data_IF_678312419208
#
_entry.id   IF_678312419208
#
_cell.length_a   1.000
_cell.length_b   1.000
_cell.length_c   1.000
_cell.angle_alpha   90.00
_cell.angle_beta   90.00
_cell.angle_gamma   90.00
#
_symmetry.space_group_name_H-M   'P 1'
#
loop_
_entity.id
_entity.type
_entity.pdbx_description
1 polymer ?
#
# COMPACT_ATOMS: atom_id res chain seq x y z
N UNK A 1 -13.84 -1.28 -1.08
CA UNK A 1 -12.67 -1.04 -0.57
C UNK A 1 -11.65 -0.03 -1.48
N UNK A 2 -11.01 0.67 -0.82
CA UNK A 2 -9.80 1.49 -1.66
C UNK A 2 -8.53 0.91 -2.05
N UNK A 3 -8.56 0.76 -3.28
CA UNK A 3 -6.65 0.54 -2.80
C UNK A 3 -5.76 1.52 -3.32
N UNK A 4 -5.12 1.77 -2.59
CA UNK A 4 -3.96 2.55 -3.50
C UNK A 4 -2.60 2.11 -3.57
N UNK A 5 -2.10 1.97 -4.82
CA UNK A 5 -0.76 1.62 -5.76
C UNK A 5 0.34 2.23 -6.04
N UNK A 6 1.42 2.06 -4.97
CA UNK A 6 2.57 2.87 -5.29
C UNK A 6 3.49 2.26 -5.75
N UNK A 7 3.10 1.38 -6.53
CA UNK A 7 4.33 0.35 -7.57
C UNK A 7 3.73 0.61 -8.99
N UNK A 8 4.24 -0.12 -9.76
CA UNK A 8 3.45 -0.70 -11.12
C UNK A 8 1.96 -0.45 -11.41
N UNK A 9 1.39 -0.33 -12.51
CA UNK A 9 -0.11 -0.69 -12.25
C UNK A 9 -0.19 -2.07 -12.05
N UNK A 10 -1.86 -2.44 -11.30
CA UNK A 10 -2.07 -3.39 -10.63
C UNK A 10 -2.96 -4.15 -12.15
N UNK A 11 -2.43 -5.10 -12.76
CA UNK A 11 -3.61 -5.93 -14.17
C UNK A 11 -4.78 -5.99 -13.44
N UNK A 12 -6.19 -6.84 -14.25
CA UNK A 12 -6.87 -7.49 -13.84
C UNK A 12 -6.97 -8.69 -13.15
N UNK A 13 -5.44 -9.54 -13.12
CA UNK A 13 -5.57 -10.48 -12.39
C UNK A 13 -5.52 -10.39 -11.09
N UNK A 14 -3.94 -9.58 -10.80
CA UNK A 14 -3.72 -9.04 -10.10
C UNK A 14 -5.03 -8.32 -9.04
N UNK A 15 -5.58 -7.61 -9.19
CA UNK A 15 -6.68 -7.23 -9.20
C UNK A 15 -7.91 -8.17 -8.92
N UNK A 16 -8.41 -9.46 -9.26
CA UNK A 16 -8.90 -10.53 -8.76
C UNK A 16 -8.38 -11.09 -7.75
N UNK A 17 -6.71 -11.60 -8.03
CA UNK A 17 -6.15 -12.30 -6.72
C UNK A 17 -6.28 -11.48 -5.29
N UNK A 18 -6.59 -9.78 -5.18
CA UNK A 18 -6.55 -9.44 -4.13
C UNK A 18 -7.97 -9.39 -3.72
N UNK A 19 -9.03 -8.96 -4.17
CA UNK A 19 -10.38 -9.42 -3.88
C UNK A 19 -10.39 -10.47 -3.54
N UNK A 20 -10.10 -11.71 -3.94
CA UNK A 20 -9.64 -13.12 -3.40
C UNK A 20 -9.84 -13.23 -2.49
N UNK A 21 -8.43 -12.86 -1.85
CA UNK A 21 -7.83 -12.75 -0.43
C UNK A 21 -8.28 -12.07 0.21
N UNK A 22 -9.43 -10.67 -0.40
CA UNK A 22 -9.79 -10.22 1.09
C UNK A 22 -11.17 -10.58 1.10
N UNK A 23 -11.85 -11.56 0.39
CA UNK A 23 -13.12 -11.38 0.13
C UNK A 23 -14.12 -9.99 -0.38
N UNK A 24 -13.45 -9.38 -0.76
CA UNK A 24 -14.35 -7.77 -0.98
C UNK A 24 -13.81 -7.32 -2.23
N UNK A 25 -14.90 -6.93 -2.86
CA UNK A 25 -14.44 -6.12 -3.70
C UNK A 25 -13.92 -4.51 -3.84
N UNK A 26 -12.45 -4.37 -5.02
CA UNK A 26 -11.71 -3.33 -4.86
C UNK A 26 -12.79 -2.06 -5.70
N UNK A 27 -13.44 -1.03 -5.25
CA UNK A 27 -14.54 -0.03 -5.80
C UNK A 27 -13.68 1.07 -6.51
N UNK A 28 -12.47 0.95 -5.49
CA UNK A 28 -11.78 1.94 -6.51
C UNK A 28 -10.03 2.02 -6.37
N UNK A 29 -9.60 1.84 -7.56
CA UNK A 29 -8.18 1.74 -7.52
C UNK A 29 -7.26 2.93 -7.99
N UNK A 30 -6.62 3.53 -7.29
CA UNK A 30 -5.58 4.51 -7.38
C UNK A 30 -4.60 4.31 -7.70
N UNK A 31 -3.76 4.63 -8.79
CA UNK A 31 -1.99 4.41 -9.38
C UNK A 31 -1.43 5.41 -9.16
N UNK A 32 -0.77 5.85 -7.63
CA UNK A 32 0.12 6.60 -7.71
C UNK A 32 1.38 6.74 -7.50
N UNK A 33 1.95 7.49 -8.82
CA UNK A 33 3.40 7.60 -9.49
C UNK A 33 4.61 7.90 -8.45
N UNK A 34 5.24 6.60 -8.22
CA UNK A 34 6.69 7.00 -7.05
C UNK A 34 7.25 7.59 -7.47
N UNK A 35 8.22 8.49 -7.69
CA UNK A 35 9.20 9.33 -8.55
C UNK A 35 9.94 10.29 -7.71
N UNK A 36 10.92 9.57 -6.55
CA UNK A 36 11.47 10.33 -6.46
C UNK A 36 12.76 10.82 -6.11
N UNK A 37 13.34 12.15 -5.98
CA UNK A 37 14.39 12.82 -6.01
C UNK A 37 15.63 12.07 -4.66
N UNK A 38 16.40 11.21 -5.31
CA UNK A 38 17.22 10.71 -4.58
C UNK A 38 18.51 11.64 -3.71
N UNK A 39 18.54 13.03 -4.33
CA UNK A 39 19.37 13.91 -3.46
C UNK A 39 18.53 14.45 -2.41
N UNK A 40 17.14 14.74 -2.23
CA UNK A 40 16.30 15.42 -1.72
C UNK A 40 15.76 14.56 0.02
N UNK A 41 15.59 14.83 1.08
CA UNK A 41 15.18 13.86 1.75
C UNK A 41 13.79 13.31 1.45
N UNK A 42 13.24 12.06 2.05
CA UNK A 42 12.25 11.02 1.48
C UNK A 42 11.36 11.67 2.15
N UNK A 43 11.05 11.95 3.42
CA UNK A 43 9.82 12.55 4.80
C UNK A 43 8.96 13.56 3.74
N UNK A 44 9.78 14.69 3.51
CA UNK A 44 8.68 16.00 2.70
C UNK A 44 7.91 15.06 1.27
N UNK A 45 9.16 14.23 0.40
CA UNK A 45 9.16 13.89 -0.67
C UNK A 45 7.33 12.98 -0.24
N UNK A 46 7.35 12.10 0.75
CA UNK A 46 6.34 11.38 0.59
C UNK A 46 5.06 12.19 1.54
N UNK A 47 5.24 12.84 1.97
CA UNK A 47 4.25 14.26 2.07
C UNK A 47 3.05 14.36 1.07
N UNK A 48 4.05 14.72 0.30
CA UNK A 48 3.54 15.28 -1.66
C UNK A 48 3.09 14.01 -1.81
N UNK A 49 3.33 12.97 -1.91
CA UNK A 49 2.69 11.77 -2.56
C UNK A 49 1.90 11.60 -1.69
N UNK A 50 1.23 11.15 -0.25
CA UNK A 50 0.35 10.90 0.20
C UNK A 50 -0.58 12.21 -0.38
N UNK A 51 -0.65 13.38 -0.33
CA UNK A 51 -1.23 14.88 -0.89
C UNK A 51 -1.75 14.78 -2.16
N UNK A 52 -1.14 13.69 -2.98
CA UNK A 52 -1.11 13.79 -4.32
C UNK A 52 -2.38 13.16 -4.77
N UNK A 53 -2.55 11.74 -3.79
CA UNK A 53 -3.80 11.18 -3.72
C UNK A 53 -5.24 11.80 -3.86
N UNK A 54 -5.32 12.94 -3.03
CA UNK A 54 -6.54 14.22 -3.21
C UNK A 54 -7.73 13.57 -2.57
N UNK A 55 -7.57 12.41 -1.50
CA UNK A 55 -8.17 11.46 -0.16
C UNK A 55 -8.48 13.00 0.71
N UNK A 56 -9.90 13.59 1.04
CA UNK A 56 -9.96 14.55 2.30
C UNK A 56 -9.54 13.48 3.75
N UNK A 57 -9.60 14.91 4.53
CA UNK A 57 -9.25 13.91 5.93
C UNK A 57 -10.15 12.87 6.78
N UNK A 58 -11.44 12.89 6.18
CA UNK A 58 -12.43 12.44 6.42
C UNK A 58 -12.29 10.78 5.48
N UNK A 59 -12.00 10.79 4.53
CA UNK A 59 -11.95 9.97 4.08
C UNK A 59 -10.65 9.04 4.31
N UNK A 60 -9.49 9.40 4.59
CA UNK A 60 -8.34 8.94 5.50
C UNK A 60 -9.19 8.13 6.61
N UNK A 61 -9.93 8.34 7.22
CA UNK A 61 -10.19 7.77 8.50
C UNK A 61 -11.33 6.70 8.58
N UNK A 62 -12.22 7.55 7.40
CA UNK A 62 -13.33 6.08 7.58
C UNK A 62 -13.57 5.05 6.18
N UNK A 63 -12.58 4.97 4.91
CA UNK A 63 -12.63 4.69 4.20
C UNK A 63 -12.09 3.66 4.38
N UNK A 64 -12.47 2.20 4.06
CA UNK A 64 -11.45 0.86 4.30
C UNK A 64 -10.35 0.69 2.99
N UNK A 65 -8.76 1.50 3.25
CA UNK A 65 -8.23 1.75 2.38
C UNK A 65 -6.83 0.72 2.93
N UNK A 66 -6.09 0.25 1.42
CA UNK A 66 -5.13 -0.89 1.23
C UNK A 66 -4.38 -0.32 0.74
N UNK A 67 -2.92 -0.61 1.28
CA UNK A 67 -2.12 -0.28 0.10
C UNK A 67 -1.11 -1.20 -0.22
N UNK A 68 -0.44 -0.86 -1.72
CA UNK A 68 0.50 -1.56 -2.34
C UNK A 68 1.72 -0.75 -2.25
N UNK A 69 2.51 -1.04 -1.11
CA UNK A 69 4.15 -0.27 -0.85
C UNK A 69 4.43 0.39 -2.08
N UNK A 70 5.47 1.05 -2.28
CA UNK A 70 6.35 1.21 -3.18
C UNK A 70 7.92 0.18 -2.97
N UNK A 71 8.10 -0.23 -3.49
CA UNK A 71 9.78 -1.36 -3.72
C UNK A 71 10.64 -0.57 -2.76
N UNK A 72 11.08 0.23 -2.87
CA UNK A 72 12.62 0.89 -2.24
C UNK A 72 11.87 0.60 -1.06
N UNK A 73 12.32 0.19 -0.12
CA UNK A 73 12.26 -0.04 1.67
C UNK A 73 12.32 1.08 2.78
N UNK A 74 13.23 1.89 1.68
CA UNK A 74 13.16 3.59 2.69
C UNK A 74 11.89 4.10 3.16
N UNK A 75 11.02 4.18 1.38
CA UNK A 75 10.25 5.13 0.59
C UNK A 75 8.88 4.39 1.34
N UNK A 76 8.92 2.99 1.27
CA UNK A 76 7.79 2.18 2.39
C UNK A 76 7.59 2.41 3.76
N UNK A 77 8.54 2.40 4.14
CA UNK A 77 8.86 2.31 5.81
C UNK A 77 8.04 3.72 6.22
N UNK A 78 8.60 5.27 5.21
CA UNK A 78 8.20 6.69 5.60
C UNK A 78 6.81 6.75 5.31
N UNK A 79 6.34 6.01 4.09
CA UNK A 79 4.82 5.94 3.85
C UNK A 79 4.13 5.81 4.94
N UNK A 80 4.51 4.16 5.13
CA UNK A 80 3.56 3.62 6.74
C UNK A 80 3.63 4.39 7.85
N UNK A 81 4.01 5.40 7.83
CA UNK A 81 4.86 5.90 9.35
C UNK A 81 3.45 7.20 8.88
N UNK A 82 3.44 7.79 8.09
CA UNK A 82 2.67 9.31 7.66
C UNK A 82 1.20 8.74 7.56
N UNK A 83 0.75 7.68 6.35
CA UNK A 83 -0.27 6.92 6.94
C UNK A 83 -1.15 6.59 8.15
N UNK A 84 -0.11 5.87 8.92
CA UNK A 84 -0.87 5.83 10.42
C UNK A 84 -1.20 6.94 10.94
N UNK A 85 -0.03 7.97 10.92
CA UNK A 85 -0.62 9.35 11.43
C UNK A 85 -1.47 9.96 11.09
N UNK A 86 -1.86 9.60 9.94
CA UNK A 86 -3.13 10.35 9.27
C UNK A 86 -4.63 9.50 9.40
N UNK A 87 -4.70 8.27 9.80
CA UNK A 87 -5.32 7.38 9.74
C UNK A 87 -5.77 7.36 11.48
N UNK A 88 -4.56 7.08 12.03
CA UNK A 88 -4.86 6.17 13.22
C UNK A 88 -5.00 5.06 13.87
N UNK A 89 -4.42 4.40 12.44
CA UNK A 89 -4.07 2.74 12.46
C UNK A 89 -3.16 2.30 11.33
N UNK A 90 -2.61 1.12 11.39
CA UNK A 90 -1.77 0.88 10.32
C UNK A 90 -2.93 -0.10 9.36
N UNK A 91 -2.46 0.53 7.85
CA UNK A 91 -3.35 0.21 6.82
C UNK A 91 -3.07 -1.40 6.48
N UNK A 92 -3.77 -2.25 5.90
CA UNK A 92 -3.35 -3.55 5.49
C UNK A 92 -2.67 -3.40 4.23
N UNK A 93 -1.43 -3.80 4.04
CA UNK A 93 -0.44 -4.19 3.10
C UNK A 93 -0.66 -5.29 1.73
N UNK A 94 -0.46 -4.90 0.27
CA UNK A 94 -0.67 -6.02 -0.57
C UNK A 94 1.24 -6.37 -0.42
N UNK A 95 1.90 -7.77 -0.59
CA UNK A 95 2.88 -8.01 -1.41
C UNK A 95 2.63 -8.90 -2.45
N UNK A 96 3.35 -8.36 -3.34
CA UNK A 96 3.59 -9.11 -4.28
C UNK A 96 5.00 -9.68 -5.03
N UNK A 97 4.70 -10.46 -5.74
CA UNK A 97 6.78 -11.14 -5.94
C UNK A 97 6.34 -11.74 -7.25
N UNK A 98 7.37 -11.45 -7.93
CA UNK A 98 7.48 -11.90 -9.75
C UNK A 98 7.61 -13.42 -9.73
N UNK A 99 6.51 -13.57 -10.53
CA UNK A 99 6.25 -15.20 -11.15
C UNK A 99 7.55 -15.96 -11.66
N UNK A 100 8.30 -16.55 -10.70
CA UNK A 100 9.10 -17.59 -11.90
C UNK A 100 9.52 -17.86 -12.78
N UNK A 101 10.30 -17.79 -13.67
CA UNK A 101 10.32 -18.36 -15.04
C UNK A 101 9.29 -17.71 -15.80
N UNK A 102 8.95 -16.28 -15.45
CA UNK A 102 8.01 -15.86 -16.48
C UNK A 102 8.51 -15.02 -17.64
N UNK A 103 7.91 -14.90 -18.63
CA UNK A 103 8.76 -13.91 -19.49
C UNK A 103 7.38 -13.34 -20.31
N UNK A 104 7.54 -11.87 -20.51
CA UNK A 104 8.02 -11.40 -19.71
C UNK A 104 7.71 -11.33 -17.78
N UNK A 105 8.29 -10.64 -17.30
CA UNK A 105 8.50 -10.92 -16.08
C UNK A 105 6.98 -10.43 -15.39
N UNK A 106 5.91 -11.29 -14.87
CA UNK A 106 5.10 -11.25 -14.45
C UNK A 106 5.49 -11.01 -13.09
N UNK A 107 4.23 -10.18 -11.86
CA UNK A 107 3.60 -10.25 -10.72
C UNK A 107 2.77 -10.60 -10.44
N UNK A 108 2.54 -11.69 -8.90
CA UNK A 108 1.56 -12.20 -8.21
C UNK A 108 1.17 -11.66 -7.21
N UNK A 109 -0.18 -11.41 -6.70
CA UNK A 109 -0.56 -11.35 -5.26
C UNK A 109 -0.34 -12.22 -4.22
N UNK A 110 0.83 -12.22 -3.35
CA UNK A 110 1.30 -13.63 -2.49
C UNK A 110 0.36 -13.37 -1.29
N UNK A 111 0.27 -12.16 -0.62
CA UNK A 111 -0.48 -12.06 0.57
C UNK A 111 -0.94 -10.80 0.84
N UNK A 112 -1.80 -11.05 1.61
CA UNK A 112 -2.54 -9.65 2.15
C UNK A 112 -1.74 -9.34 3.67
N UNK A 113 -1.03 -8.49 4.11
CA UNK A 113 -0.52 -8.39 5.59
C UNK A 113 -1.33 -7.74 6.13
N UNK A 114 -1.89 -7.95 7.28
CA UNK A 114 -2.58 -7.04 8.78
C UNK A 114 -1.43 -6.19 9.36
N UNK A 115 -1.30 -5.17 8.84
CA UNK A 115 0.02 -4.83 10.11
C UNK A 115 -0.92 -4.01 11.27
N UNK A 116 -1.69 -3.75 11.74
CA UNK A 116 -2.84 -3.43 12.54
C UNK A 116 -2.35 -4.74 13.42
N UNK A 117 -2.71 -6.26 13.07
CA UNK A 117 -2.46 -7.34 13.75
C UNK A 117 -1.34 -7.74 14.14
N UNK A 118 -0.63 -7.40 13.18
CA UNK A 118 0.92 -7.75 13.61
C UNK A 118 1.39 -6.66 14.69
N UNK A 119 1.22 -5.36 15.16
CA UNK A 119 1.29 -4.82 16.23
C UNK A 119 0.46 -4.94 17.29
N UNK A 120 -1.15 -5.53 17.14
CA UNK A 120 -1.54 -6.04 18.08
C UNK A 120 -1.06 -6.97 19.43
N UNK A 121 -1.05 -7.84 18.26
CA UNK A 121 0.13 -9.15 18.57
C UNK A 121 1.59 -9.23 18.91
N UNK A 122 2.35 -8.27 18.40
CA UNK A 122 3.83 -7.83 19.52
C UNK A 122 3.45 -6.66 20.62
N UNK A 123 2.04 -5.79 20.71
CA UNK A 123 1.92 -5.35 22.48
C UNK A 123 1.78 -6.38 23.37
N UNK A 124 1.02 -7.38 23.17
CA UNK A 124 0.48 -8.56 23.92
C UNK A 124 1.77 -9.47 24.68
N UNK A 125 3.03 -9.36 23.87
CA UNK A 125 4.29 -9.81 23.93
C UNK A 125 5.16 -8.96 24.85
N UNK A 126 4.94 -8.10 25.33
CA UNK A 126 5.57 -7.06 26.00
C UNK A 126 5.41 -7.29 27.50
#
# INVERSE_FOLDING_TARGET
MFVLNFTHPIDDEQRAQIESLVGRRIERLADVPTQFDQSRPFAPQVAELVESVGLASREWQTEPIMIVPPALSFIAATLLAELHGRMGYFAPIVRTAPVEESLPTRYEVMEVINLQAVRDKARGRR
#
